data_IF_370793896095
#
_entry.id   IF_370793896095
#
_cell.length_a   1.000
_cell.length_b   1.000
_cell.length_c   1.000
_cell.angle_alpha   90.00
_cell.angle_beta   90.00
_cell.angle_gamma   90.00
#
_symmetry.space_group_name_H-M   'P 1'
#
loop_
_entity.id
_entity.type
_entity.pdbx_description
1 polymer ?
#
# COMPACT_ATOMS: atom_id res chain seq x y z
N UNK A 1 -16.87 0.95 2.18
CA UNK A 1 -15.55 0.39 1.77
C UNK A 1 -15.64 -0.65 1.68
N UNK A 2 -15.41 -1.42 0.72
CA UNK A 2 -15.34 -2.55 0.25
C UNK A 2 -14.51 -3.47 -0.01
N UNK A 3 -14.33 -4.80 0.22
CA UNK A 3 -12.95 -5.70 0.11
C UNK A 3 -12.95 -6.43 -1.39
N UNK A 4 -11.69 -6.29 -1.51
CA UNK A 4 -10.83 -6.78 -2.73
C UNK A 4 -10.06 -8.71 -2.30
N UNK A 5 -10.59 -9.59 -3.07
CA UNK A 5 -10.40 -10.73 -2.76
C UNK A 5 -9.63 -11.43 -4.15
N UNK A 6 -7.98 -11.74 -4.15
CA UNK A 6 -7.89 -12.16 -5.11
C UNK A 6 -7.43 -13.35 -4.72
N UNK A 7 -7.67 -14.44 -5.81
CA UNK A 7 -7.10 -15.65 -5.39
C UNK A 7 -5.83 -16.49 -6.35
N UNK A 8 -5.14 -17.29 -6.05
CA UNK A 8 -3.83 -17.77 -7.16
C UNK A 8 -3.69 -19.07 -6.63
N UNK A 9 -4.07 -19.92 -7.53
CA UNK A 9 -2.90 -21.62 -6.84
C UNK A 9 -3.66 -22.30 -7.96
N UNK A 10 -4.94 -22.34 -8.85
CA UNK A 10 -5.64 -23.57 -9.29
C UNK A 10 -6.11 -22.90 -10.73
N UNK A 11 -6.00 -23.77 -12.06
CA UNK A 11 -6.49 -23.09 -12.97
C UNK A 11 -7.91 -22.98 -13.26
N UNK A 12 -8.39 -21.50 -13.47
CA UNK A 12 -9.85 -21.68 -13.60
C UNK A 12 -10.33 -21.94 -14.82
N UNK A 13 -10.18 -22.43 -15.78
CA UNK A 13 -10.59 -22.88 -17.03
C UNK A 13 -10.75 -24.43 -16.77
N UNK A 14 -11.83 -24.54 -15.54
CA UNK A 14 -12.21 -26.38 -15.34
C UNK A 14 -14.09 -25.64 -14.77
N UNK A 15 -14.77 -27.08 -15.39
CA UNK A 15 -15.91 -26.83 -14.31
C UNK A 15 -16.14 -26.63 -13.18
N UNK A 16 -17.24 -25.95 -12.81
CA UNK A 16 -17.25 -25.47 -11.47
C UNK A 16 -17.24 -27.00 -10.52
N UNK A 17 -18.19 -27.83 -10.61
CA UNK A 17 -17.61 -28.82 -10.00
C UNK A 17 -16.14 -29.29 -9.64
N UNK A 18 -15.34 -29.28 -10.58
CA UNK A 18 -13.75 -29.38 -10.52
C UNK A 18 -13.30 -28.17 -9.42
N UNK A 19 -13.34 -27.46 -9.67
CA UNK A 19 -13.00 -25.68 -9.47
C UNK A 19 -13.18 -26.15 -7.57
N UNK A 20 -14.53 -26.40 -7.32
CA UNK A 20 -14.72 -27.06 -6.10
C UNK A 20 -14.18 -27.80 -5.25
N UNK A 21 -13.86 -28.54 -5.80
CA UNK A 21 -13.10 -29.64 -5.17
C UNK A 21 -11.43 -29.15 -4.63
N UNK A 22 -10.98 -27.97 -5.10
CA UNK A 22 -9.76 -27.63 -4.90
C UNK A 22 -9.65 -26.40 -3.90
N UNK A 23 -8.25 -25.98 -3.39
CA UNK A 23 -7.92 -24.92 -2.41
C UNK A 23 -7.04 -23.79 -3.00
N UNK A 24 -7.14 -22.41 -2.59
CA UNK A 24 -6.14 -21.55 -2.91
C UNK A 24 -5.70 -20.89 -2.02
N UNK A 25 -4.41 -20.05 -2.42
CA UNK A 25 -4.29 -18.69 -1.90
C UNK A 25 -5.00 -17.82 -1.98
N UNK A 26 -6.11 -17.22 -1.02
CA UNK A 26 -6.12 -15.70 -0.80
C UNK A 26 -5.88 -14.92 -0.04
N UNK A 27 -5.49 -13.51 -1.44
CA UNK A 27 -5.46 -11.86 -0.89
C UNK A 27 -6.12 -11.21 -0.09
N UNK A 28 -6.37 -10.90 0.99
CA UNK A 28 -7.66 -10.27 1.30
C UNK A 28 -7.31 -8.73 1.35
N UNK A 29 -7.67 -7.94 0.72
CA UNK A 29 -7.37 -6.29 1.03
C UNK A 29 -8.54 -5.86 1.30
N UNK A 30 -8.77 -4.46 1.34
CA UNK A 30 -9.38 -3.62 2.05
C UNK A 30 -9.40 -2.27 0.64
N UNK A 31 -10.41 -2.44 0.35
CA UNK A 31 -10.38 -0.79 -0.80
C UNK A 31 -10.09 0.28 -0.11
N UNK A 32 -9.24 1.42 -0.45
CA UNK A 32 -8.74 2.25 0.24
C UNK A 32 -8.79 3.34 -0.93
N UNK A 33 -9.82 4.31 -0.26
CA UNK A 33 -10.09 5.52 -0.87
C UNK A 33 -10.66 5.21 -2.47
N UNK A 34 -11.41 6.47 -3.34
CA UNK A 34 -12.02 5.96 -4.56
C UNK A 34 -11.06 5.64 -5.89
N UNK A 35 -11.51 5.13 -6.72
CA UNK A 35 -11.37 4.77 -7.93
C UNK A 35 -10.68 6.19 -8.68
N UNK A 36 -9.49 6.19 -9.27
CA UNK A 36 -8.79 7.61 -9.55
C UNK A 36 -7.70 6.98 -11.23
N UNK A 37 -7.45 8.29 -11.04
CA UNK A 37 -6.33 8.39 -12.51
C UNK A 37 -4.75 8.43 -12.04
N UNK A 38 -4.08 7.07 -12.84
CA UNK A 38 -2.82 6.77 -11.88
C UNK A 38 -2.19 7.60 -13.13
N UNK A 39 -0.67 8.81 -13.03
CA UNK A 39 -0.46 9.19 -14.13
C UNK A 39 1.17 8.90 -13.53
N UNK A 40 1.53 8.03 -13.14
CA UNK A 40 3.20 7.47 -12.72
C UNK A 40 3.05 6.05 -13.14
N UNK A 41 3.89 5.58 -14.01
CA UNK A 41 4.15 4.23 -14.24
C UNK A 41 4.72 3.55 -13.01
N UNK A 42 3.83 2.53 -12.45
CA UNK A 42 3.79 1.89 -11.58
C UNK A 42 4.11 0.47 -11.48
N UNK A 43 2.93 -0.35 -12.21
CA UNK A 43 3.14 -2.01 -11.98
C UNK A 43 4.87 -2.15 -13.01
N UNK A 44 5.05 -3.32 -12.84
CA UNK A 44 6.46 -3.74 -13.16
C UNK A 44 6.57 -3.48 -14.77
N UNK A 45 5.64 -4.33 -15.38
CA UNK A 45 5.54 -3.87 -16.90
C UNK A 45 5.43 -2.31 -17.28
N UNK A 46 4.61 -1.12 -16.55
CA UNK A 46 4.52 -0.06 -16.76
C UNK A 46 5.80 0.73 -16.58
N UNK A 47 6.99 0.26 -15.31
CA UNK A 47 8.08 0.92 -15.29
C UNK A 47 9.08 0.06 -15.93
N UNK A 48 9.02 -1.11 -16.44
CA UNK A 48 9.87 -1.66 -17.25
C UNK A 48 9.85 -0.79 -18.96
N UNK A 49 8.49 -0.62 -19.22
CA UNK A 49 8.30 0.41 -20.22
C UNK A 49 8.01 1.89 -20.84
N UNK A 50 8.24 2.27 -19.02
CA UNK A 50 7.98 3.74 -19.03
C UNK A 50 7.08 4.30 -19.50
N UNK A 51 5.98 3.79 -19.36
CA UNK A 51 4.78 3.59 -19.86
C UNK A 51 3.71 3.54 -19.01
N UNK A 52 2.38 4.18 -18.80
CA UNK A 52 0.72 4.42 -17.57
C UNK A 52 0.43 2.97 -19.14
N UNK A 53 0.03 1.85 -18.32
CA UNK A 53 -0.68 1.45 -18.99
C UNK A 53 -2.18 0.75 -18.32
N UNK A 54 -2.24 1.47 -17.77
CA UNK A 54 -3.46 0.79 -15.99
C UNK A 54 -3.57 1.96 -15.51
N UNK A 55 -4.57 2.87 -16.76
CA UNK A 55 -4.59 4.17 -15.92
C UNK A 55 -5.55 4.50 -15.00
N UNK A 56 -6.65 3.61 -14.74
CA UNK A 56 -7.75 3.38 -13.86
C UNK A 56 -7.04 2.70 -12.70
N UNK A 57 -7.13 3.35 -12.17
CA UNK A 57 -6.53 2.71 -10.09
C UNK A 57 -7.27 2.00 -8.98
N UNK A 58 -7.40 1.53 -8.34
CA UNK A 58 -7.65 1.49 -6.98
C UNK A 58 -6.82 1.24 -6.03
N UNK A 59 -6.90 2.22 -4.93
CA UNK A 59 -6.54 1.65 -3.54
C UNK A 59 -6.73 0.87 -3.17
N UNK A 60 -5.42 -0.53 -2.77
CA UNK A 60 -5.95 -1.49 -1.84
C UNK A 60 -5.42 -2.21 -1.02
N UNK A 61 -5.14 -1.73 0.41
CA UNK A 61 -4.47 -2.42 1.50
C UNK A 61 -4.36 -3.74 2.34
N UNK A 62 -3.66 -4.53 1.75
CA UNK A 62 -3.72 -5.70 2.03
C UNK A 62 -3.65 -6.28 3.62
N UNK A 63 -4.13 -7.08 3.47
CA UNK A 63 -5.01 -7.34 5.17
C UNK A 63 -4.50 -8.80 5.52
N UNK A 64 -4.82 -9.58 4.98
CA UNK A 64 -4.16 -10.87 4.93
C UNK A 64 -4.07 -11.86 4.32
N UNK A 65 -3.03 -12.92 4.28
CA UNK A 65 -2.36 -14.43 2.59
C UNK A 65 -3.43 -15.45 3.78
N UNK A 66 -4.60 -16.32 3.50
CA UNK A 66 -5.01 -17.28 3.87
C UNK A 66 -4.89 -18.30 3.02
N UNK A 67 -3.94 -19.10 2.93
CA UNK A 67 -3.15 -20.69 2.39
C UNK A 67 -3.87 -21.53 2.06
N UNK A 68 -3.76 -22.48 1.04
CA UNK A 68 -4.73 -23.53 1.08
C UNK A 68 -6.21 -23.56 1.73
N UNK A 69 -6.98 -21.96 1.01
CA UNK A 69 -8.43 -22.42 1.38
C UNK A 69 -8.79 -22.68 0.61
N UNK A 70 -10.00 -23.69 1.13
CA UNK A 70 -11.12 -24.42 0.37
C UNK A 70 -12.15 -23.51 -0.68
N UNK A 71 -12.48 -24.12 -1.92
CA UNK A 71 -13.81 -23.35 -2.88
C UNK A 71 -14.90 -24.14 -2.66
N UNK A 72 -15.24 -25.25 -2.47
CA UNK A 72 -16.21 -25.34 -1.78
C UNK A 72 -17.10 -25.11 -0.78
N UNK A 73 -18.31 -25.75 -0.59
CA UNK A 73 -18.94 -25.64 0.76
C UNK A 73 -18.19 -25.22 1.75
N UNK A 74 -17.32 -26.79 2.04
CA UNK A 74 -17.03 -26.21 3.64
C UNK A 74 -15.57 -25.02 3.76
N UNK A 75 -15.27 -23.90 2.12
CA UNK A 75 -14.33 -23.29 2.28
C UNK A 75 -14.99 -21.65 2.94
N UNK A 76 -14.41 -20.52 3.23
CA UNK A 76 -14.48 -19.67 3.98
C UNK A 76 -15.12 -18.58 3.19
N UNK A 77 -15.13 -18.86 2.02
CA UNK A 77 -16.07 -18.16 0.47
C UNK A 77 -17.51 -19.12 0.29
N UNK A 78 -18.44 -17.79 -0.06
CA UNK A 78 -19.85 -19.08 -0.55
C UNK A 78 -19.39 -19.10 -1.78
N UNK A 79 -20.39 -20.23 -2.03
CA UNK A 79 -20.06 -20.61 -3.78
C UNK A 79 -19.98 -19.35 -4.64
N UNK A 80 -20.92 -18.37 -4.70
CA UNK A 80 -20.87 -17.39 -5.42
C UNK A 80 -19.92 -16.73 -5.63
N UNK A 81 -19.04 -15.86 -4.47
CA UNK A 81 -17.63 -15.50 -4.62
C UNK A 81 -16.77 -16.48 -4.76
N UNK A 82 -16.40 -18.06 -4.49
CA UNK A 82 -15.46 -19.08 -5.13
C UNK A 82 -15.82 -19.07 -7.25
N UNK A 83 -17.27 -18.97 -7.20
CA UNK A 83 -17.51 -19.33 -8.65
C UNK A 83 -16.74 -17.57 -9.61
N UNK A 84 -16.92 -16.61 -8.86
CA UNK A 84 -16.82 -14.90 -8.63
C UNK A 84 -14.96 -15.34 -9.38
N UNK A 85 -14.19 -15.58 -8.65
CA UNK A 85 -12.81 -15.97 -8.57
C UNK A 85 -12.85 -16.64 -10.11
N UNK A 86 -13.18 -17.81 -9.89
CA UNK A 86 -13.23 -18.72 -11.35
C UNK A 86 -13.18 -17.90 -12.49
N UNK A 87 -14.58 -17.03 -12.42
CA UNK A 87 -15.17 -16.79 -14.03
C UNK A 87 -14.07 -15.07 -14.00
N UNK A 88 -13.44 -14.61 -12.69
CA UNK A 88 -12.69 -13.65 -13.02
C UNK A 88 -11.34 -13.69 -13.80
N UNK A 89 -11.38 -15.08 -13.36
CA UNK A 89 -9.43 -15.70 -13.92
C UNK A 89 -9.84 -16.16 -15.81
N UNK A 90 -11.24 -16.27 -16.03
CA UNK A 90 -11.72 -16.82 -17.24
C UNK A 90 -12.02 -15.70 -18.22
N UNK A 91 -12.24 -14.33 -17.80
CA UNK A 91 -12.27 -12.77 -18.03
C UNK A 91 -10.79 -12.24 -17.92
N UNK A 92 -9.57 -12.43 -17.65
CA UNK A 92 -8.32 -11.77 -17.91
C UNK A 92 -7.88 -11.02 -16.64
N UNK A 93 -8.94 -11.93 -15.13
CA UNK A 93 -8.94 -10.62 -14.21
C UNK A 93 -9.64 -10.01 -13.80
N UNK A 94 -11.18 -9.90 -14.92
CA UNK A 94 -11.54 -8.55 -14.62
C UNK A 94 -12.65 -8.80 -13.39
N UNK A 95 -12.69 -8.14 -12.23
CA UNK A 95 -13.65 -8.52 -10.77
C UNK A 95 -14.64 -8.18 -11.33
N UNK A 96 -15.11 -9.80 -10.27
CA UNK A 96 -16.45 -9.24 -10.20
C UNK A 96 -17.20 -9.36 -9.15
N UNK A 97 -18.45 -8.32 -9.11
CA UNK A 97 -18.89 -8.00 -7.47
C UNK A 97 -19.96 -8.73 -7.14
N UNK A 98 -19.57 -9.29 -5.75
CA UNK A 98 -20.37 -9.97 -4.70
C UNK A 98 -20.57 -9.61 -3.62
N UNK A 99 -21.78 -9.25 -3.32
CA UNK A 99 -22.62 -9.03 -2.13
C UNK A 99 -22.77 -10.62 -1.34
N UNK A 100 -21.58 -10.79 -0.16
CA UNK A 100 -21.79 -11.83 1.06
C UNK A 100 -21.35 -11.09 2.54
N UNK A 101 -21.78 -11.97 3.12
CA UNK A 101 -21.44 -11.88 4.56
C UNK A 101 -19.71 -11.82 4.69
N UNK A 102 -18.70 -11.48 4.94
CA UNK A 102 -17.62 -11.93 5.18
C UNK A 102 -16.99 -12.20 6.74
N UNK A 103 -18.02 -12.32 7.89
CA UNK A 103 -17.57 -12.65 9.19
C UNK A 103 -16.94 -14.04 9.25
N UNK A 104 -16.65 -14.88 8.35
CA UNK A 104 -16.28 -16.29 8.33
C UNK A 104 -14.51 -15.79 7.60
N UNK A 105 -14.36 -14.76 6.80
CA UNK A 105 -12.96 -14.30 6.67
C UNK A 105 -12.70 -13.52 8.02
N UNK A 106 -12.98 -12.83 8.21
CA UNK A 106 -12.71 -12.29 9.48
C UNK A 106 -12.27 -13.17 11.05
N UNK A 107 -12.97 -14.14 10.85
CA UNK A 107 -12.70 -15.23 12.02
C UNK A 107 -11.42 -15.94 12.13
N UNK A 108 -11.50 -16.17 10.21
CA UNK A 108 -10.30 -16.87 10.24
C UNK A 108 -8.67 -15.69 9.92
N UNK A 109 -9.24 -14.90 9.74
CA UNK A 109 -8.21 -13.44 10.02
C UNK A 109 -7.16 -13.62 11.25
N UNK A 110 -8.66 -13.76 12.03
CA UNK A 110 -8.26 -13.15 13.98
C UNK A 110 -8.65 -12.19 13.80
N UNK A 111 -9.35 -11.39 12.95
CA UNK A 111 -9.98 -9.31 13.23
C UNK A 111 -11.05 -9.76 13.72
N UNK A 112 -11.27 -8.05 14.31
CA UNK A 112 -12.34 -7.61 14.66
C UNK A 112 -12.47 -6.24 13.72
N UNK A 113 -13.49 -6.78 13.11
CA UNK A 113 -13.70 -4.86 12.06
C UNK A 113 -14.50 -4.01 13.28
N UNK A 114 -14.02 -2.89 12.64
CA UNK A 114 -14.80 -1.78 13.10
C UNK A 114 -15.72 -0.99 12.37
N UNK A 115 -16.94 -0.23 12.71
CA UNK A 115 -17.78 0.36 11.40
C UNK A 115 -17.25 1.91 11.61
N UNK A 116 -17.45 1.88 9.84
CA UNK A 116 -16.79 3.16 9.60
C UNK A 116 -17.80 4.25 9.55
N UNK A 117 -17.68 5.58 10.37
CA UNK A 117 -18.46 6.80 10.91
C UNK A 117 -19.45 7.21 8.94
N UNK A 118 -18.97 6.78 8.06
CA UNK A 118 -19.39 7.24 7.26
C UNK A 118 -20.49 6.39 6.00
N UNK A 119 -19.79 5.43 6.17
CA UNK A 119 -21.05 4.36 5.35
C UNK A 119 -21.20 3.09 5.96
N UNK A 120 -20.84 3.07 7.18
CA UNK A 120 -21.38 1.80 8.45
C UNK A 120 -20.88 0.34 7.99
N UNK A 121 -19.58 0.59 6.98
CA UNK A 121 -19.12 -0.98 6.37
C UNK A 121 -17.59 -1.35 7.28
N UNK A 122 -17.82 -2.23 7.22
CA UNK A 122 -16.49 -2.79 8.13
C UNK A 122 -14.95 -2.69 7.85
N UNK A 123 -14.64 -1.71 8.58
CA UNK A 123 -12.87 -1.78 8.86
C UNK A 123 -11.98 -2.21 9.44
N UNK A 124 -10.97 -2.97 9.05
CA UNK A 124 -10.19 -3.90 9.51
C UNK A 124 -8.84 -2.66 10.47
N UNK A 125 -8.88 -2.84 11.61
CA UNK A 125 -7.85 -2.19 12.22
C UNK A 125 -6.38 -2.90 11.83
N UNK A 126 -5.24 -2.07 11.42
CA UNK A 126 -4.55 -2.23 10.94
C UNK A 126 -3.05 -3.45 12.07
N UNK A 127 -3.30 -3.07 13.35
CA UNK A 127 -2.57 -3.31 14.32
C UNK A 127 -3.11 -4.64 14.57
N UNK A 128 -4.35 -4.96 13.77
CA UNK A 128 -4.65 -6.53 13.94
C UNK A 128 -4.40 -7.63 12.85
N UNK A 129 -3.74 -6.85 12.35
CA UNK A 129 -2.80 -7.61 10.91
C UNK A 129 -1.59 -8.01 10.65
N UNK A 130 -0.93 -8.11 9.99
CA UNK A 130 0.43 -8.90 9.54
C UNK A 130 1.02 -8.27 8.49
N UNK A 131 1.79 -7.44 7.72
CA UNK A 131 2.87 -7.72 6.66
C UNK A 131 2.15 -8.52 5.82
N UNK A 132 1.45 -8.47 4.54
CA UNK A 132 1.39 -9.54 3.54
C UNK A 132 2.36 -9.16 2.85
N UNK A 133 2.56 -10.90 2.42
CA UNK A 133 3.89 -11.33 1.68
C UNK A 133 3.36 -10.97 0.04
N UNK A 134 3.44 -9.96 -0.86
CA UNK A 134 2.72 -10.58 -2.29
C UNK A 134 4.11 -11.29 -2.76
N UNK A 135 3.61 -12.09 -3.75
CA UNK A 135 4.89 -12.86 -4.70
C UNK A 135 5.43 -12.27 -5.49
N UNK A 136 6.71 -11.65 -5.43
CA UNK A 136 6.88 -10.98 -6.52
C UNK A 136 6.46 -12.00 -8.06
N UNK A 137 5.95 -11.70 -9.18
CA UNK A 137 6.25 -12.50 -10.50
C UNK A 137 8.19 -12.82 -10.98
N UNK A 138 8.40 -13.99 -11.14
CA UNK A 138 9.51 -13.77 -11.74
C UNK A 138 9.85 -12.95 -13.05
N UNK A 139 11.05 -12.48 -13.08
CA UNK A 139 11.27 -11.63 -14.35
C UNK A 139 11.35 -13.03 -14.90
N UNK A 140 11.33 -12.96 -16.51
CA UNK A 140 11.73 -13.92 -17.68
C UNK A 140 13.07 -13.39 -17.69
N UNK A 141 13.62 -15.03 -17.59
CA UNK A 141 15.42 -15.05 -17.93
C UNK A 141 15.75 -14.36 -18.77
N UNK A 142 15.77 -13.29 -19.38
CA UNK A 142 16.50 -12.49 -20.16
C UNK A 142 18.10 -13.06 -19.28
N UNK A 143 19.26 -13.98 -20.75
CA UNK A 143 20.55 -14.37 -20.39
C UNK A 143 21.19 -12.98 -20.14
N UNK A 144 21.11 -12.14 -19.32
CA UNK A 144 22.52 -11.22 -18.64
C UNK A 144 23.35 -11.84 -17.66
N UNK A 145 24.35 -11.96 -17.87
CA UNK A 145 25.24 -12.53 -16.84
C UNK A 145 25.49 -11.79 -15.67
N UNK A 146 25.95 -12.29 -14.62
CA UNK A 146 26.36 -11.87 -13.44
C UNK A 146 25.30 -10.29 -12.23
N UNK A 147 24.92 -11.04 -11.19
CA UNK A 147 24.57 -9.99 -10.02
C UNK A 147 23.91 -10.32 -9.46
N UNK A 148 24.55 -11.94 -8.12
CA UNK A 148 23.87 -11.63 -7.12
C UNK A 148 23.36 -11.04 -6.18
N UNK A 149 21.94 -10.59 -6.06
CA UNK A 149 21.40 -9.97 -5.72
C UNK A 149 20.03 -10.35 -5.16
N UNK A 150 19.93 -10.28 -3.82
CA UNK A 150 18.21 -10.85 -2.94
C UNK A 150 17.30 -9.98 -3.64
N UNK A 151 16.18 -10.61 -3.45
CA UNK A 151 14.94 -9.70 -3.98
C UNK A 151 14.83 -9.22 -3.09
N UNK A 152 14.34 -7.48 -3.06
CA UNK A 152 13.93 -6.69 -2.34
C UNK A 152 14.16 -5.17 -2.93
N UNK A 153 15.26 -4.95 -3.05
CA UNK A 153 15.83 -3.48 -2.98
C UNK A 153 15.51 -2.58 -4.46
N UNK A 154 14.11 -1.81 -3.72
CA UNK A 154 13.82 -0.45 -4.62
C UNK A 154 15.19 -0.19 -5.19
N UNK A 155 15.72 0.27 -6.34
CA UNK A 155 17.11 0.96 -6.39
C UNK A 155 17.27 2.12 -5.24
N UNK A 156 18.16 2.21 -4.34
CA UNK A 156 18.22 3.64 -3.39
C UNK A 156 18.13 4.41 -3.91
N UNK A 157 18.89 4.73 -5.16
CA UNK A 157 18.89 6.17 -5.78
C UNK A 157 17.28 6.34 -6.34
N UNK A 158 16.68 5.74 -6.91
CA UNK A 158 15.21 5.56 -7.00
C UNK A 158 14.35 5.87 -5.68
N UNK A 159 14.73 5.64 -4.74
CA UNK A 159 13.93 5.84 -3.41
C UNK A 159 14.25 7.40 -3.05
N UNK A 160 15.69 7.67 -3.30
CA UNK A 160 16.08 9.23 -3.04
C UNK A 160 15.31 10.10 -3.76
N UNK A 161 15.62 10.03 -5.14
CA UNK A 161 14.74 10.59 -6.32
C UNK A 161 13.00 10.73 -5.75
N UNK A 162 12.81 10.08 -5.27
CA UNK A 162 11.42 10.00 -4.74
C UNK A 162 10.98 10.64 -3.70
N UNK A 163 12.01 10.40 -2.36
CA UNK A 163 11.90 11.26 -1.00
C UNK A 163 12.53 12.78 -1.60
N UNK A 164 13.10 12.86 -2.05
CA UNK A 164 13.63 14.45 -2.02
C UNK A 164 12.62 14.91 -3.46
N UNK A 165 11.80 14.60 -4.04
CA UNK A 165 11.00 15.49 -4.91
C UNK A 165 9.37 15.57 -4.08
N UNK A 166 9.28 14.44 -3.06
CA UNK A 166 8.24 14.55 -2.18
C UNK A 166 8.68 15.85 -1.03
N UNK A 167 9.79 15.87 -0.33
CA UNK A 167 10.19 17.13 0.31
C UNK A 167 10.10 18.42 -0.29
N UNK A 168 10.69 18.68 -1.94
CA UNK A 168 10.98 19.81 -2.51
C UNK A 168 9.05 20.36 -3.01
N UNK A 169 8.72 19.24 -2.64
CA UNK A 169 7.05 19.69 -2.71
C UNK A 169 6.48 20.28 -1.60
N UNK A 170 6.51 19.63 -0.11
CA UNK A 170 6.30 20.31 0.71
C UNK A 170 6.87 21.83 1.15
N UNK A 171 8.00 22.02 1.00
CA UNK A 171 8.52 23.09 0.94
C UNK A 171 8.27 24.12 0.29
N UNK A 172 7.53 24.11 -1.36
CA UNK A 172 6.59 24.58 -1.90
C UNK A 172 5.60 25.14 -0.88
N UNK A 173 5.06 24.26 -0.84
CA UNK A 173 3.55 24.00 -0.78
C UNK A 173 3.29 25.22 0.88
N UNK A 174 4.51 24.81 1.90
CA UNK A 174 4.33 25.24 3.26
C UNK A 174 5.06 27.37 2.78
N UNK A 175 6.23 27.20 2.24
CA UNK A 175 6.40 28.29 1.70
C UNK A 175 5.21 29.33 0.67
N UNK A 176 4.48 29.04 -0.35
CA UNK A 176 3.36 29.68 -0.41
C UNK A 176 2.18 30.18 0.72
N UNK A 177 2.27 29.17 1.36
CA UNK A 177 1.36 29.62 2.55
C UNK A 177 1.59 30.65 3.80
N UNK A 178 3.01 31.02 3.49
CA UNK A 178 4.13 32.32 3.82
C UNK A 178 4.21 31.73 5.43
N UNK A 179 4.75 30.23 5.31
CA UNK A 179 5.80 30.10 6.38
C UNK A 179 7.23 30.05 5.76
N UNK A 180 8.17 30.45 6.93
CA UNK A 180 9.52 29.89 7.35
C UNK A 180 10.03 28.61 7.19
N UNK A 181 10.21 28.05 6.37
CA UNK A 181 10.77 26.30 6.44
C UNK A 181 12.31 26.24 6.29
N UNK A 182 12.54 25.00 6.79
CA UNK A 182 13.56 24.52 7.54
C UNK A 182 13.90 23.34 7.28
N UNK A 183 14.57 22.45 6.54
CA UNK A 183 15.00 21.04 6.14
C UNK A 183 15.87 20.45 7.77
N UNK A 184 15.36 20.00 9.31
CA UNK A 184 16.11 18.95 9.28
C UNK A 184 16.54 17.54 9.21
N UNK A 185 15.85 16.76 8.82
CA UNK A 185 15.76 15.06 8.70
C UNK A 185 15.37 14.62 10.04
N UNK A 186 15.54 14.13 10.73
CA UNK A 186 15.67 13.59 12.17
C UNK A 186 14.85 14.23 13.42
N UNK A 187 14.27 13.90 14.20
CA UNK A 187 13.06 12.87 13.40
C UNK A 187 12.20 13.05 12.87
N UNK A 188 11.95 14.10 12.18
CA UNK A 188 11.33 15.05 11.36
C UNK A 188 12.02 15.37 10.12
N UNK A 189 11.07 15.80 9.19
CA UNK A 189 11.83 16.32 7.83
C UNK A 189 11.77 17.97 7.93
N UNK A 190 10.89 18.80 8.24
CA UNK A 190 10.59 19.71 8.43
C UNK A 190 10.36 20.87 9.71
N UNK A 191 10.91 21.88 9.74
CA UNK A 191 10.33 22.73 10.78
C UNK A 191 9.72 24.02 10.32
N UNK A 192 8.73 24.31 10.12
CA UNK A 192 8.03 25.37 10.13
C UNK A 192 8.04 26.75 11.04
N UNK A 193 8.15 27.73 10.54
CA UNK A 193 7.89 29.06 11.53
C UNK A 193 7.12 30.40 11.18
N UNK A 194 6.02 30.75 11.73
CA UNK A 194 5.58 31.78 11.43
C UNK A 194 4.88 32.57 12.48
N UNK A 195 5.41 34.13 12.55
CA UNK A 195 4.44 34.47 14.03
C UNK A 195 4.41 34.03 15.10
N UNK A 196 5.78 33.42 15.78
CA UNK A 196 6.17 33.07 16.53
C UNK A 196 4.89 31.21 17.08
N UNK A 197 4.72 30.75 15.94
CA UNK A 197 3.97 29.65 15.98
C UNK A 197 5.07 28.59 15.04
N UNK A 198 5.37 27.06 15.88
CA UNK A 198 6.36 26.65 14.85
C UNK A 198 5.18 25.21 14.79
N UNK A 199 5.22 24.60 13.61
CA UNK A 199 4.97 23.50 13.11
C UNK A 199 5.72 22.44 12.28
N UNK A 200 6.16 21.18 12.72
CA UNK A 200 7.17 19.65 12.21
C UNK A 200 6.07 19.19 11.10
N UNK A 201 6.72 18.85 10.31
CA UNK A 201 6.37 18.17 9.22
C UNK A 201 7.14 16.63 8.67
N UNK A 202 6.45 15.58 8.61
CA UNK A 202 6.85 14.20 8.49
C UNK A 202 6.31 14.33 6.79
N UNK A 203 7.49 13.89 6.08
CA UNK A 203 6.99 14.02 4.64
C UNK A 203 6.89 12.64 3.99
N UNK A 204 6.26 12.23 2.78
CA UNK A 204 6.61 10.85 2.82
C UNK A 204 6.32 10.98 0.91
N UNK A 205 7.08 10.42 0.71
CA UNK A 205 6.50 9.71 -1.23
C UNK A 205 6.46 8.56 -1.52
N UNK A 206 5.43 8.40 -2.96
CA UNK A 206 5.64 7.36 -3.19
C UNK A 206 4.83 7.43 -4.66
N UNK A 207 5.66 6.33 -5.57
CA UNK A 207 4.83 6.01 -6.87
C UNK A 207 3.81 5.28 -7.28
N UNK A 208 3.10 4.84 -5.70
CA UNK A 208 1.39 4.34 -6.16
C UNK A 208 0.65 4.81 -5.57
N UNK A 209 -0.30 4.10 -5.37
CA UNK A 209 -1.68 4.92 -4.37
C UNK A 209 -1.14 4.95 -2.87
N UNK A 210 -1.79 6.44 -2.48
CA UNK A 210 -1.90 6.85 -0.88
C UNK A 210 -2.72 6.09 -0.04
N UNK A 211 -2.18 4.50 0.02
CA UNK A 211 -2.63 4.03 0.89
C UNK A 211 -2.30 3.56 2.09
N UNK A 212 -0.98 3.10 2.48
CA UNK A 212 0.12 3.66 3.64
C UNK A 212 1.13 3.85 3.57
N UNK A 213 1.83 4.54 4.47
CA UNK A 213 3.04 4.88 4.26
C UNK A 213 4.14 4.23 5.19
N UNK A 214 5.17 4.28 4.93
CA UNK A 214 6.62 3.45 6.08
C UNK A 214 6.59 4.60 6.98
N UNK A 215 6.54 4.46 8.39
CA UNK A 215 6.64 5.07 9.37
C UNK A 215 8.17 4.16 10.33
N UNK A 216 9.26 4.85 10.95
CA UNK A 216 9.69 4.44 11.74
C UNK A 216 9.21 5.02 13.50
N UNK A 217 10.15 4.22 14.38
CA UNK A 217 9.07 4.32 15.89
C UNK A 217 9.20 5.22 16.12
N UNK A 218 10.68 6.26 15.86
CA UNK A 218 10.93 7.43 16.43
C UNK A 218 10.37 8.87 15.85
N UNK A 219 10.08 8.27 14.53
CA UNK A 219 8.66 9.61 14.12
C UNK A 219 7.55 9.09 14.68
N UNK A 220 6.70 7.97 14.88
CA UNK A 220 5.67 7.51 15.68
C UNK A 220 5.59 8.23 16.97
N UNK A 221 6.59 8.14 18.08
CA UNK A 221 6.99 8.85 18.84
C UNK A 221 7.01 9.96 18.84
N UNK A 222 7.41 10.73 18.20
CA UNK A 222 8.00 12.62 18.01
C UNK A 222 6.07 12.95 17.37
N UNK A 223 5.47 12.04 16.47
CA UNK A 223 4.23 12.69 16.36
C UNK A 223 2.82 12.72 17.21
N UNK A 224 3.61 11.73 18.63
CA UNK A 224 2.58 11.61 20.37
C UNK A 224 3.12 12.62 21.17
N UNK A 225 3.81 12.72 20.68
CA UNK A 225 4.76 13.95 21.97
C UNK A 225 4.78 15.56 21.48
N UNK A 226 4.65 15.79 20.70
CA UNK A 226 4.39 17.10 19.63
C UNK A 226 3.36 17.42 18.97
N UNK A 227 2.26 18.33 19.36
CA UNK A 227 1.39 18.31 19.02
C UNK A 227 0.78 19.10 17.76
N UNK A 228 1.81 19.91 17.21
CA UNK A 228 1.79 20.51 15.91
C UNK A 228 2.87 19.67 14.90
N UNK A 229 2.21 18.51 14.53
CA UNK A 229 2.89 17.70 13.52
C UNK A 229 2.17 17.32 12.30
N UNK A 230 2.63 17.69 11.23
CA UNK A 230 1.37 17.58 10.06
C UNK A 230 2.22 16.50 9.07
N UNK A 231 1.44 15.46 8.72
CA UNK A 231 1.96 14.42 7.84
C UNK A 231 2.01 14.70 6.37
N UNK A 232 2.87 15.15 5.55
CA UNK A 232 2.67 15.55 4.14
C UNK A 232 3.00 14.40 3.17
N UNK A 233 2.06 13.62 2.55
CA UNK A 233 2.32 12.68 1.58
C UNK A 233 2.11 13.30 0.48
N UNK A 234 2.86 12.85 -0.84
CA UNK A 234 2.79 12.53 -2.13
C UNK A 234 2.72 11.64 -3.05
N UNK A 235 1.99 11.02 -3.42
CA UNK A 235 1.39 9.92 -4.10
C UNK A 235 1.58 9.90 -5.67
N UNK A 236 1.52 8.75 -6.25
CA UNK A 236 1.68 8.69 -7.72
C UNK A 236 2.90 9.52 -7.98
N UNK A 237 3.79 9.61 -7.72
CA UNK A 237 5.21 10.38 -8.40
C UNK A 237 5.95 9.52 -9.23
N UNK A 238 6.04 10.37 -10.75
CA UNK A 238 6.55 9.98 -11.95
C UNK A 238 7.81 9.54 -11.62
N UNK A 239 8.74 8.76 -11.60
CA UNK A 239 10.24 8.42 -12.15
C UNK A 239 10.78 8.06 -12.93
N UNK A 240 11.70 9.20 -13.20
CA UNK A 240 11.72 8.70 -15.19
C UNK A 240 13.33 7.85 -15.06
N UNK A 241 14.04 7.65 -15.89
CA UNK A 241 15.33 7.44 -16.02
C UNK A 241 15.65 6.22 -15.64
N UNK A 242 17.14 5.78 -15.29
CA UNK A 242 17.31 4.09 -14.93
C UNK A 242 19.25 4.69 -14.11
N UNK A 243 19.04 3.81 -12.86
CA UNK A 243 20.78 3.70 -11.79
C UNK A 243 21.89 4.00 -12.64
N UNK A 244 22.03 5.73 -12.64
CA UNK A 244 22.03 6.25 -11.20
C UNK A 244 21.36 6.95 -10.96
N UNK A 245 20.64 7.27 -12.84
CA UNK A 245 19.91 9.07 -12.66
C UNK A 245 18.58 8.36 -12.98
N UNK A 246 17.78 9.12 -11.83
CA UNK A 246 16.39 9.04 -11.95
C UNK A 246 16.12 10.18 -11.22
N UNK A 247 15.17 11.00 -12.23
CA UNK A 247 14.09 11.78 -12.46
C UNK A 247 13.08 12.06 -11.96
N UNK A 248 12.64 12.61 -11.06
CA UNK A 248 10.92 12.14 -10.32
C UNK A 248 10.20 13.82 -10.62
N UNK A 249 8.93 13.59 -10.69
CA UNK A 249 8.25 14.95 -11.20
C UNK A 249 6.91 13.99 -11.12
N UNK A 250 5.98 15.59 -10.96
CA UNK A 250 4.46 15.23 -10.25
C UNK A 250 3.98 14.87 -9.02
N UNK A 251 3.01 14.09 -9.05
CA UNK A 251 2.33 13.69 -7.45
C UNK A 251 0.86 14.32 -7.48
N UNK A 252 0.72 13.45 -5.98
CA UNK A 252 -0.92 14.00 -5.43
C UNK A 252 -0.32 13.87 -4.04
N UNK A 253 -0.50 15.61 -3.59
CA UNK A 253 -0.49 15.88 -2.12
C UNK A 253 -1.55 15.27 -1.17
N UNK A 254 -1.52 14.49 -0.03
CA UNK A 254 -2.26 14.64 0.85
C UNK A 254 -1.61 15.08 2.25
N UNK A 255 -2.38 16.14 2.51
CA UNK A 255 -2.18 17.20 4.04
C UNK A 255 -2.97 16.19 4.92
N UNK A 256 -2.22 16.00 6.24
CA UNK A 256 -2.73 15.13 7.54
C UNK A 256 -2.21 16.49 8.18
N UNK A 257 -3.55 17.41 8.47
CA UNK A 257 -2.93 18.62 9.70
C UNK A 257 -2.64 18.31 11.18
N UNK A 258 -2.25 18.71 12.01
CA UNK A 258 -2.22 18.02 13.25
C UNK A 258 -2.14 16.54 13.40
N UNK A 259 -1.63 15.53 12.31
CA UNK A 259 -1.33 14.12 12.46
C UNK A 259 -1.32 13.50 13.63
N UNK A 260 -1.73 13.13 14.29
CA UNK A 260 -1.48 11.86 15.63
C UNK A 260 -2.09 10.75 15.24
N UNK A 261 -0.89 9.65 15.10
CA UNK A 261 -0.83 8.38 14.49
C UNK A 261 -1.63 7.12 15.61
N UNK A 262 -2.89 6.88 15.01
CA UNK A 262 -3.48 6.08 16.05
C UNK A 262 -2.84 4.76 15.95
N UNK A 263 -3.55 3.93 16.94
CA UNK A 263 -2.96 2.90 17.05
C UNK A 263 -3.58 1.68 16.05
N UNK A 264 -4.50 1.62 15.75
CA UNK A 264 -5.56 1.18 14.57
C UNK A 264 -5.26 1.45 13.45
N UNK A 265 -4.14 2.63 12.77
CA UNK A 265 -4.22 2.40 11.65
C UNK A 265 -2.84 2.27 11.46
N UNK A 266 -1.61 2.16 12.60
CA UNK A 266 -0.71 1.38 12.83
C UNK A 266 -0.11 -0.40 12.93
N UNK A 267 0.59 -0.92 11.75
CA UNK A 267 1.05 -1.77 11.29
C UNK A 267 2.67 -2.65 11.70
N UNK A 268 2.96 -3.15 12.88
CA UNK A 268 4.43 -3.47 13.12
C UNK A 268 4.92 -4.02 11.39
N UNK A 269 6.07 -3.73 10.75
CA UNK A 269 6.79 -3.96 10.01
C UNK A 269 8.13 -4.04 9.86
N UNK A 270 8.51 -3.55 11.07
CA UNK A 270 9.88 -3.76 11.32
C UNK A 270 10.52 -4.11 13.07
N UNK A 271 11.51 -4.84 13.28
CA UNK A 271 11.57 -4.99 14.48
C UNK A 271 13.50 -4.72 14.86
N UNK A 272 13.62 -4.63 15.92
CA UNK A 272 14.95 -4.50 16.70
C UNK A 272 15.02 -5.83 17.28
N UNK A 273 16.51 -6.19 17.41
CA UNK A 273 17.06 -8.05 18.10
C UNK A 273 17.92 -7.49 18.81
N UNK A 274 17.37 -7.85 20.11
CA UNK A 274 18.89 -8.16 21.28
C UNK A 274 19.26 -9.42 20.95
N UNK A 275 20.79 -9.52 21.28
CA UNK A 275 21.92 -10.20 20.68
C UNK A 275 22.05 -11.63 22.17
N UNK A 276 21.30 -12.46 22.22
CA UNK A 276 22.04 -13.24 23.58
C UNK A 276 23.09 -13.09 23.76
N UNK A 277 23.46 -12.72 25.46
CA UNK A 277 24.70 -13.14 26.01
C UNK A 277 25.18 -14.06 26.12
#
# INVERSE_FOLDING_TARGET
MDFVILGTGVNPRVDLGVWLSDTIDLYVCQAVGIVYEGTAPHWPDETDEQRVKYPTRLGIEPLAKLTNTPLGPAGSLPLAASDAIRRSGLHRGFGKPVQFDPDKLFKLMGVTPKLSYADSAPIIPLNQTRPVQVPTRPKPRRNVKHGTGTGRQSDPRKREAVERHAVDLAIQHYRQAGWTVEEVGKPYDLRLTKAGAERRVEVKGTTGAPTSVELTANEVQHAREFPEVDLFVVSDITVMGITPNFTASGGTTTLLPDWEPADEDLRPTRFEYRIPS
#
